data_IF_733667855741
#
_entry.id   IF_733667855741
#
_cell.length_a   1.000
_cell.length_b   1.000
_cell.length_c   1.000
_cell.angle_alpha   90.00
_cell.angle_beta   90.00
_cell.angle_gamma   90.00
#
_symmetry.space_group_name_H-M   'P 1'
#
loop_
_entity.id
_entity.type
_entity.pdbx_description
1 polymer ?
#
# COMPACT_ATOMS: atom_id res chain seq x y z
N UNK A 1 -13.02 17.65 1.41
CA UNK A 1 -12.12 16.49 1.48
C UNK A 1 -11.58 16.41 3.51
N UNK A 2 -11.44 15.47 4.33
CA UNK A 2 -11.37 15.90 5.39
C UNK A 2 -9.48 15.08 5.58
N UNK A 3 -8.94 15.76 5.84
CA UNK A 3 -7.39 15.73 6.57
C UNK A 3 -7.25 14.61 7.57
N UNK A 4 -6.28 13.71 7.24
CA UNK A 4 -6.21 12.77 8.50
C UNK A 4 -4.66 12.28 8.81
N UNK A 5 -4.74 12.46 10.49
CA UNK A 5 -3.24 11.46 10.69
C UNK A 5 -2.73 10.25 9.90
N UNK A 6 -2.05 9.92 10.05
CA UNK A 6 -1.84 8.04 9.41
C UNK A 6 -0.57 7.74 10.16
N UNK A 7 -0.06 6.82 10.97
CA UNK A 7 0.73 5.57 11.38
C UNK A 7 1.00 5.01 10.90
N UNK A 8 1.66 4.16 10.50
CA UNK A 8 2.12 2.88 9.84
C UNK A 8 3.30 1.75 10.98
N UNK A 9 3.07 0.95 11.43
CA UNK A 9 3.62 0.11 11.82
C UNK A 9 4.03 -0.86 10.92
N UNK A 10 5.82 -1.73 11.50
CA UNK A 10 5.76 -3.26 11.22
C UNK A 10 5.83 -3.50 12.49
N UNK A 11 5.23 -4.90 11.93
CA UNK A 11 4.90 -6.20 13.19
C UNK A 11 5.77 -7.56 12.10
N UNK A 12 5.95 -8.38 13.50
CA UNK A 12 6.32 -9.49 13.22
C UNK A 12 4.59 -10.22 13.09
N UNK A 13 4.69 -11.43 12.77
CA UNK A 13 3.61 -12.37 12.84
C UNK A 13 3.03 -12.42 14.49
N UNK A 14 3.40 -12.45 15.79
CA UNK A 14 3.68 -12.72 16.65
C UNK A 14 3.15 -11.53 17.21
N UNK A 15 3.42 -10.48 17.09
CA UNK A 15 3.00 -9.24 17.97
C UNK A 15 2.15 -8.20 17.02
N UNK A 16 1.66 -9.07 15.40
CA UNK A 16 0.19 -8.65 14.87
C UNK A 16 -0.80 -9.08 15.53
N UNK A 17 -0.69 -10.39 15.72
CA UNK A 17 -1.63 -11.03 16.38
C UNK A 17 -2.03 -11.03 17.79
N UNK A 18 -0.62 -10.38 18.59
CA UNK A 18 -0.75 -10.27 19.84
C UNK A 18 -1.87 -8.99 20.35
N UNK A 19 -1.13 -7.57 19.39
CA UNK A 19 -2.03 -6.32 18.99
C UNK A 19 -2.93 -6.70 18.49
N UNK A 20 -3.70 -7.09 17.84
CA UNK A 20 -5.13 -7.20 17.54
C UNK A 20 -5.74 -7.80 18.41
N UNK A 21 -5.53 -9.41 19.09
CA UNK A 21 -6.62 -9.49 20.61
C UNK A 21 -6.34 -8.18 21.32
N UNK A 22 -5.42 -8.12 21.60
CA UNK A 22 -5.50 -6.90 22.75
C UNK A 22 -6.59 -5.74 22.36
N UNK A 23 -6.46 -5.36 20.82
CA UNK A 23 -7.29 -4.30 20.80
C UNK A 23 -8.59 -4.86 20.62
N UNK A 24 -8.95 -6.24 19.99
CA UNK A 24 -10.21 -6.50 20.81
C UNK A 24 -10.94 -7.02 21.97
N UNK A 25 -9.82 -7.06 22.67
CA UNK A 25 -10.58 -6.93 24.31
C UNK A 25 -10.72 -6.12 24.82
N UNK A 26 -9.97 -4.70 24.19
CA UNK A 26 -10.63 -3.29 24.34
C UNK A 26 -11.30 -2.59 23.89
N UNK A 27 -12.28 -3.67 22.63
CA UNK A 27 -13.44 -2.82 22.40
C UNK A 27 -13.22 -2.42 20.91
N UNK A 28 -12.23 -2.91 20.31
CA UNK A 28 -11.91 -2.76 18.74
C UNK A 28 -12.82 -3.71 17.74
N UNK A 29 -13.67 -2.93 17.06
CA UNK A 29 -15.09 -3.28 16.22
C UNK A 29 -14.80 -3.54 14.82
N UNK A 30 -15.54 -4.46 14.18
CA UNK A 30 -15.31 -4.57 12.69
C UNK A 30 -15.63 -3.63 11.73
N UNK A 31 -15.32 -2.93 10.89
CA UNK A 31 -15.67 -1.75 10.49
C UNK A 31 -16.03 -2.21 9.10
N UNK A 32 -15.27 -3.38 8.41
CA UNK A 32 -15.87 -3.86 7.09
C UNK A 32 -15.08 -4.98 6.92
N UNK A 33 -16.04 -6.00 6.02
CA UNK A 33 -15.62 -7.47 5.34
C UNK A 33 -14.28 -7.06 4.77
N UNK A 34 -13.64 -8.35 5.68
CA UNK A 34 -12.19 -8.08 5.38
C UNK A 34 -11.98 -8.64 3.21
N UNK A 35 -11.24 -8.04 2.57
CA UNK A 35 -10.98 -8.31 1.48
C UNK A 35 -9.32 -8.51 0.93
N UNK A 36 -9.70 -9.40 0.43
CA UNK A 36 -7.97 -9.31 -1.02
C UNK A 36 -8.25 -8.15 -1.40
N UNK A 37 -6.50 -7.83 -1.69
CA UNK A 37 -6.52 -6.32 -2.37
C UNK A 37 -5.13 -6.86 -3.35
N UNK A 38 -5.28 -6.37 -4.57
CA UNK A 38 -4.63 -6.65 -5.72
C UNK A 38 -4.05 -5.50 -6.08
N UNK A 39 -3.27 -4.89 -6.48
CA UNK A 39 -2.54 -3.60 -7.48
C UNK A 39 -1.28 -4.02 -8.06
N UNK A 40 -1.54 -3.47 -9.78
CA UNK A 40 -0.07 -3.38 -10.39
C UNK A 40 0.50 -1.89 -10.44
N UNK A 41 1.41 -1.83 -9.79
CA UNK A 41 2.00 -0.62 -10.06
C UNK A 41 2.45 -0.13 -11.23
N UNK A 42 2.44 1.17 -11.84
CA UNK A 42 3.34 1.35 -13.32
C UNK A 42 4.65 2.40 -12.99
N UNK A 43 5.65 2.31 -13.58
CA UNK A 43 6.71 3.28 -13.01
C UNK A 43 7.60 3.39 -14.65
N UNK A 44 9.03 3.95 -14.63
CA UNK A 44 9.19 4.22 -15.68
C UNK A 44 10.11 2.93 -16.40
N UNK A 45 10.89 3.14 -17.52
CA UNK A 45 11.43 1.90 -18.02
C UNK A 45 13.25 2.13 -17.02
N UNK A 46 13.27 3.28 -15.97
CA UNK A 46 14.38 3.39 -15.09
C UNK A 46 13.66 3.10 -13.76
N UNK A 47 12.55 2.81 -13.11
CA UNK A 47 12.38 2.65 -12.12
C UNK A 47 12.28 4.48 -11.14
N UNK A 48 12.48 5.33 -12.14
CA UNK A 48 12.14 6.47 -11.06
C UNK A 48 11.03 6.82 -10.14
N UNK A 49 10.07 6.55 -9.94
CA UNK A 49 9.01 6.50 -9.31
C UNK A 49 9.25 5.97 -7.95
N UNK A 50 10.16 5.07 -8.08
CA UNK A 50 10.63 4.08 -6.93
C UNK A 50 12.44 4.54 -6.14
N UNK A 51 13.06 5.30 -7.46
CA UNK A 51 13.91 6.10 -6.52
C UNK A 51 13.59 7.43 -6.42
N UNK A 52 12.98 8.01 -6.21
CA UNK A 52 12.11 9.13 -6.21
C UNK A 52 11.59 9.34 -4.63
N UNK A 53 11.17 7.83 -4.52
CA UNK A 53 10.14 7.58 -3.13
C UNK A 53 11.16 7.06 -2.13
N UNK A 54 12.32 6.39 -2.58
CA UNK A 54 13.35 6.13 -1.71
C UNK A 54 14.20 6.96 -1.35
N UNK A 55 14.48 7.75 -2.36
CA UNK A 55 15.43 9.16 -1.85
C UNK A 55 14.54 10.31 -1.25
N UNK A 56 12.94 10.20 -1.29
CA UNK A 56 12.01 11.14 -0.94
C UNK A 56 11.32 12.23 -1.47
N UNK A 57 12.14 12.23 -3.02
CA UNK A 57 12.13 14.06 -3.50
C UNK A 57 10.45 14.05 -3.97
N UNK A 58 10.50 15.25 -3.76
CA UNK A 58 9.08 16.09 -4.51
C UNK A 58 9.15 17.06 -5.32
N UNK A 59 8.21 16.95 -6.38
CA UNK A 59 6.87 16.01 -5.78
C UNK A 59 7.38 14.97 -6.81
N UNK A 60 6.62 13.94 -5.80
CA UNK A 60 6.32 12.30 -6.29
C UNK A 60 4.85 11.58 -6.38
N UNK A 61 5.35 10.64 -7.34
CA UNK A 61 3.73 10.07 -7.61
C UNK A 61 3.76 8.21 -7.01
N UNK A 62 2.71 7.68 -7.24
CA UNK A 62 2.67 6.20 -6.99
C UNK A 62 1.08 5.85 -8.16
N UNK A 63 1.45 5.26 -9.29
CA UNK A 63 0.34 4.93 -10.16
C UNK A 63 0.20 3.49 -10.07
N UNK A 64 -0.88 3.09 -9.98
CA UNK A 64 -1.81 1.59 -10.07
C UNK A 64 -2.50 1.50 -10.28
N UNK A 65 -2.85 0.42 -11.39
CA UNK A 65 -4.62 -0.05 -11.47
C UNK A 65 -4.95 -1.20 -10.00
N UNK A 66 -5.68 -0.80 -8.99
CA UNK A 66 -6.03 -1.06 -8.32
C UNK A 66 -7.54 -2.24 -8.44
N UNK A 67 -7.47 -3.55 -8.11
CA UNK A 67 -9.06 -4.17 -7.44
C UNK A 67 -8.80 -5.00 -6.53
N UNK A 68 -10.48 -5.41 -5.95
CA UNK A 68 -10.60 -5.87 -4.78
C UNK A 68 -10.94 -7.39 -5.54
N UNK A 69 -11.47 -8.24 -4.09
CA UNK A 69 -11.07 -9.61 -4.26
C UNK A 69 -10.74 -10.41 -5.93
N UNK A 70 -11.65 -11.59 -6.55
CA UNK A 70 -11.67 -11.49 -8.13
C UNK A 70 -12.71 -10.73 -8.79
N UNK A 71 -12.63 -9.61 -8.34
CA UNK A 71 -14.01 -8.72 -9.07
C UNK A 71 -13.17 -8.54 -10.09
N UNK A 72 -13.82 -7.59 -11.75
CA UNK A 72 -13.11 -7.54 -12.57
C UNK A 72 -13.59 -5.54 -12.73
N UNK A 73 -13.77 -5.21 -11.38
CA UNK A 73 -13.44 -3.25 -11.47
C UNK A 73 -12.21 -2.90 -11.56
N UNK A 74 -11.70 -2.38 -12.11
CA UNK A 74 -9.99 -1.81 -11.67
C UNK A 74 -10.06 -0.48 -11.47
N UNK A 75 -9.76 -0.04 -10.77
CA UNK A 75 -9.33 2.28 -10.71
C UNK A 75 -7.98 2.03 -11.41
N UNK A 76 -7.67 3.25 -12.26
CA UNK A 76 -6.27 3.90 -11.94
C UNK A 76 -6.38 4.67 -11.36
N UNK A 77 -5.39 4.36 -9.66
CA UNK A 77 -5.32 5.44 -8.74
C UNK A 77 -4.05 6.00 -9.17
N UNK A 78 -3.45 7.30 -8.73
CA UNK A 78 -2.52 7.97 -8.55
C UNK A 78 -2.51 8.69 -7.10
N UNK A 79 -1.60 8.39 -6.46
CA UNK A 79 -0.87 9.16 -5.06
C UNK A 79 -0.01 9.87 -5.55
N UNK A 80 0.03 11.05 -5.23
CA UNK A 80 1.03 12.25 -5.51
C UNK A 80 1.24 12.64 -3.96
N UNK A 81 2.69 12.87 -3.56
CA UNK A 81 3.01 13.36 -2.50
C UNK A 81 4.15 15.07 -3.19
N UNK A 82 3.29 15.80 -2.59
CA UNK A 82 3.88 17.22 -3.40
C UNK A 82 4.52 18.33 -1.98
N UNK A 83 4.84 19.14 -1.93
CA UNK A 83 5.53 20.23 -0.35
C UNK A 83 4.06 21.16 -0.05
N UNK A 84 3.18 20.82 -0.85
CA UNK A 84 1.40 21.04 -0.37
C UNK A 84 0.89 20.35 0.59
N UNK A 85 1.16 18.56 -0.07
CA UNK A 85 0.54 17.72 0.79
C UNK A 85 0.37 16.39 -0.08
N UNK A 86 -0.30 15.27 0.22
CA UNK A 86 -0.74 14.49 -0.08
C UNK A 86 -2.36 14.22 -0.77
N UNK A 87 -2.47 14.24 -2.06
CA UNK A 87 -3.66 14.00 -2.81
C UNK A 87 -3.39 12.83 -3.84
N UNK A 88 -4.77 12.41 -3.99
CA UNK A 88 -4.96 11.37 -4.41
C UNK A 88 -6.55 10.93 -5.65
N UNK A 89 -6.23 10.90 -6.84
CA UNK A 89 -6.82 10.91 -8.02
C UNK A 89 -7.18 9.11 -8.10
N UNK A 90 -8.51 9.03 -8.28
CA UNK A 90 -9.04 7.55 -8.73
C UNK A 90 -10.34 7.46 -9.98
N UNK A 91 -9.56 6.84 -11.11
CA UNK A 91 -10.39 6.90 -12.43
C UNK A 91 -10.47 5.36 -12.72
N UNK A 92 -12.01 5.07 -12.44
CA UNK A 92 -12.26 3.83 -13.36
C UNK A 92 -12.30 3.39 -14.25
N UNK A 93 -11.61 1.95 -14.78
CA UNK A 93 -11.28 1.51 -15.65
C UNK A 93 -12.46 0.70 -16.27
N UNK A 94 -13.54 1.09 -17.00
CA UNK A 94 -14.46 0.59 -17.78
C UNK A 94 -14.02 -0.18 -18.46
N UNK A 95 -12.88 -0.25 -19.57
CA UNK A 95 -12.95 -1.16 -20.48
C UNK A 95 -11.32 -2.09 -20.49
N UNK A 96 -10.83 -2.46 -19.44
CA UNK A 96 -10.20 -3.27 -18.48
C UNK A 96 -11.21 -4.50 -17.78
N UNK A 97 -11.58 -5.64 -18.69
CA UNK A 97 -11.75 -6.97 -18.55
C UNK A 97 -11.59 -7.71 -17.88
N UNK A 98 -9.55 -7.39 -17.46
CA UNK A 98 -8.82 -8.54 -17.37
C UNK A 98 -7.28 -8.02 -16.88
N UNK A 99 -6.92 -8.48 -16.05
CA UNK A 99 -5.68 -8.60 -15.20
C UNK A 99 -4.55 -8.55 -16.39
N UNK A 100 -4.55 -9.62 -17.40
CA UNK A 100 -3.85 -9.44 -18.47
C UNK A 100 -4.04 -8.50 -19.41
N UNK A 101 -5.35 -7.53 -19.59
CA UNK A 101 -4.95 -6.51 -20.37
C UNK A 101 -4.34 -5.27 -19.82
N UNK A 102 -4.11 -4.80 -18.43
CA UNK A 102 -3.25 -4.39 -17.55
C UNK A 102 -1.65 -4.49 -18.02
N UNK A 103 -1.44 -5.99 -17.83
CA UNK A 103 0.05 -6.01 -18.33
C UNK A 103 0.63 -5.75 -19.62
N UNK A 104 -0.72 -5.31 -20.24
CA UNK A 104 0.05 -4.87 -21.72
C UNK A 104 -0.24 -3.50 -21.93
N UNK A 105 -0.71 -2.78 -21.24
CA UNK A 105 -1.06 -1.24 -20.85
C UNK A 105 0.38 -0.41 -20.59
N UNK A 106 0.28 0.72 -21.53
CA UNK A 106 0.94 1.65 -20.99
C UNK A 106 -0.14 3.21 -20.61
N UNK A 107 0.90 4.01 -19.68
CA UNK A 107 0.25 5.01 -19.86
C UNK A 107 1.36 6.44 -19.50
N UNK A 108 0.68 7.36 -20.08
CA UNK A 108 1.66 8.92 -20.10
C UNK A 108 1.34 9.93 -19.14
N UNK A 109 2.18 10.06 -17.91
CA UNK A 109 2.05 10.71 -17.26
C UNK A 109 3.11 12.09 -17.43
N UNK A 110 2.49 13.27 -17.09
CA UNK A 110 3.11 14.58 -17.54
C UNK A 110 4.30 14.64 -16.63
N UNK A 111 4.91 13.84 -15.80
CA UNK A 111 6.53 14.17 -15.06
C UNK A 111 7.22 12.87 -15.56
N UNK A 112 6.40 11.76 -15.43
CA UNK A 112 7.30 10.49 -15.75
C UNK A 112 7.22 10.27 -17.15
N UNK A 113 6.76 11.10 -17.75
CA UNK A 113 6.53 10.38 -19.40
C UNK A 113 5.90 9.00 -19.41
N UNK A 114 6.22 8.01 -20.57
CA UNK A 114 5.84 6.93 -19.91
C UNK A 114 5.97 5.62 -19.31
N UNK A 115 5.12 5.30 -18.74
CA UNK A 115 5.17 4.50 -17.88
C UNK A 115 4.85 3.14 -18.11
N UNK A 116 5.31 1.79 -17.38
CA UNK A 116 4.58 0.64 -17.68
C UNK A 116 4.69 -0.34 -16.31
N UNK A 117 3.99 -1.53 -16.48
CA UNK A 117 3.66 -2.04 -15.16
C UNK A 117 4.80 -2.55 -14.64
N UNK A 118 5.53 -2.32 -12.91
CA UNK A 118 6.52 -2.81 -12.88
C UNK A 118 6.44 -3.60 -11.62
N UNK A 119 5.15 -4.03 -10.69
CA UNK A 119 5.10 -4.49 -9.61
C UNK A 119 3.62 -4.89 -9.33
N UNK A 120 3.46 -6.35 -9.58
CA UNK A 120 1.99 -6.51 -8.74
C UNK A 120 2.17 -7.08 -7.32
N UNK A 121 1.36 -6.22 -6.83
CA UNK A 121 1.25 -6.47 -4.92
C UNK A 121 0.00 -7.32 -4.84
N UNK A 122 0.05 -8.23 -3.83
CA UNK A 122 -1.31 -8.84 -3.34
C UNK A 122 -1.65 -8.80 -1.65
N UNK A 123 -2.76 -8.72 -0.71
CA UNK A 123 -2.32 -8.84 0.56
C UNK A 123 -3.76 -8.81 1.21
N UNK A 124 -4.17 -9.60 1.71
CA UNK A 124 -5.24 -9.50 2.73
C UNK A 124 -5.62 -8.58 3.88
N UNK A 125 -6.48 -7.27 3.30
CA UNK A 125 -6.99 -6.41 4.60
C UNK A 125 -7.72 -6.71 5.32
N UNK A 126 -7.90 -6.55 6.66
CA UNK A 126 -8.74 -6.51 7.62
C UNK A 126 -9.29 -4.91 8.32
N UNK A 127 -10.16 -4.50 8.38
CA UNK A 127 -10.57 -3.19 8.52
C UNK A 127 -11.46 -3.47 10.00
N UNK A 128 -11.27 -2.03 10.94
CA UNK A 128 -11.12 -2.01 12.64
C UNK A 128 -11.80 -0.25 12.78
N UNK A 129 -12.57 -0.52 13.58
CA UNK A 129 -12.81 0.46 14.27
C UNK A 129 -12.17 0.87 15.63
N UNK A 130 -12.16 1.88 16.37
CA UNK A 130 -11.42 2.06 17.95
C UNK A 130 -10.80 3.15 18.26
N UNK A 131 -12.00 4.04 18.81
CA UNK A 131 -11.60 5.34 19.78
C UNK A 131 -11.20 6.01 18.67
N UNK A 132 -12.19 6.22 17.68
CA UNK A 132 -11.98 7.39 16.64
C UNK A 132 -10.79 6.73 15.61
N UNK A 133 -10.17 5.62 15.52
CA UNK A 133 -9.35 5.36 14.81
C UNK A 133 -9.83 4.52 13.61
N UNK A 134 -9.18 4.55 12.60
CA UNK A 134 -9.66 3.72 11.36
C UNK A 134 -8.50 3.07 11.88
N UNK A 135 -8.39 1.36 12.04
CA UNK A 135 -7.08 0.43 12.31
C UNK A 135 -7.49 -0.95 10.75
N UNK A 136 -6.29 -0.51 9.99
CA UNK A 136 -6.43 -1.63 8.79
C UNK A 136 -4.89 -2.46 9.41
N UNK A 137 -5.03 -3.91 9.35
CA UNK A 137 -4.39 -4.90 9.67
C UNK A 137 -4.03 -5.46 7.75
N UNK A 138 -3.06 -5.60 7.65
CA UNK A 138 -2.72 -6.33 6.14
C UNK A 138 -1.69 -7.15 6.39
N UNK A 139 -1.92 -8.27 5.92
CA UNK A 139 -0.81 -9.82 5.82
C UNK A 139 -0.97 -10.23 4.93
N UNK A 140 -0.36 -11.61 4.73
CA UNK A 140 -0.04 -11.85 3.65
C UNK A 140 0.47 -11.63 2.26
N UNK A 141 1.45 -10.54 2.48
CA UNK A 141 1.61 -9.44 1.33
C UNK A 141 2.57 -10.06 0.45
N UNK A 142 2.03 -10.10 -1.13
CA UNK A 142 2.98 -10.42 -2.14
C UNK A 142 3.31 -9.96 -2.83
N UNK A 143 4.52 -10.31 -3.81
CA UNK A 143 5.41 -9.73 -4.77
C UNK A 143 5.45 -9.88 -5.56
N UNK A 144 5.58 -9.68 -7.26
CA UNK A 144 5.52 -10.35 -8.34
C UNK A 144 6.39 -9.10 -9.28
N UNK A 145 7.47 -9.17 -9.53
CA UNK A 145 7.98 -8.36 -10.60
C UNK A 145 7.68 -8.88 -11.97
N UNK A 146 7.13 -7.28 -12.76
CA UNK A 146 6.90 -7.88 -13.69
C UNK A 146 7.49 -7.38 -15.14
N UNK A 147 8.80 -6.69 -14.64
CA UNK A 147 10.22 -6.26 -15.47
C UNK A 147 10.55 -7.72 -15.73
N UNK A 148 10.58 -8.92 -14.78
CA UNK A 148 11.80 -9.76 -14.97
C UNK A 148 10.74 -10.65 -16.17
N UNK A 149 11.39 -11.76 -16.59
CA UNK A 149 10.58 -12.90 -17.22
C UNK A 149 10.56 -14.29 -16.17
N UNK A 150 11.13 -13.64 -15.11
CA UNK A 150 10.76 -15.01 -13.92
C UNK A 150 9.38 -14.78 -13.23
N UNK A 151 8.64 -15.48 -13.37
CA UNK A 151 7.72 -15.44 -12.21
C UNK A 151 7.97 -15.49 -11.16
N UNK A 152 8.69 -14.90 -10.36
CA UNK A 152 9.62 -15.15 -8.98
C UNK A 152 8.26 -14.67 -8.53
N UNK A 153 7.72 -14.90 -7.07
CA UNK A 153 6.82 -14.37 -5.97
C UNK A 153 7.40 -14.21 -4.87
N UNK A 154 7.53 -13.37 -4.51
CA UNK A 154 8.30 -12.76 -2.77
C UNK A 154 6.90 -12.69 -1.62
N UNK A 155 7.33 -12.98 -1.04
CA UNK A 155 6.72 -12.92 -0.15
C UNK A 155 7.19 -11.95 1.54
N UNK A 156 6.13 -11.02 1.68
CA UNK A 156 6.79 -10.13 3.15
C UNK A 156 6.86 -11.08 4.01
N UNK A 157 8.14 -11.07 4.96
CA UNK A 157 8.05 -11.49 6.52
C UNK A 157 7.29 -11.08 7.44
N UNK A 158 7.24 -9.27 7.14
CA UNK A 158 6.47 -8.62 8.04
C UNK A 158 5.03 -8.43 7.55
N UNK A 159 4.45 -7.94 8.77
CA UNK A 159 3.18 -7.36 8.79
C UNK A 159 2.46 -5.93 8.91
N UNK A 160 1.88 -5.32 8.21
CA UNK A 160 1.34 -3.75 8.70
C UNK A 160 0.35 -3.59 9.14
N UNK A 161 0.10 -2.90 9.83
CA UNK A 161 -0.85 -2.27 10.36
C UNK A 161 -0.44 -0.72 10.34
N UNK A 162 -1.94 0.15 9.53
CA UNK A 162 -1.93 1.32 9.27
C UNK A 162 -3.06 1.99 10.19
N UNK A 163 -2.89 2.80 10.92
CA UNK A 163 -3.80 3.67 11.51
C UNK A 163 -4.05 5.26 11.27
N UNK A 164 -5.13 5.05 11.17
CA UNK A 164 -5.44 7.09 11.20
C UNK A 164 -6.59 7.28 11.40
N UNK A 165 -6.81 8.12 11.79
CA UNK A 165 -7.23 9.56 12.59
C UNK A 165 -7.74 10.87 12.32
N UNK A 166 -8.67 11.42 12.42
CA UNK A 166 -8.94 12.41 12.23
C UNK A 166 -8.01 13.70 12.70
N UNK A 167 -7.75 14.82 11.51
CA UNK A 167 -6.75 16.15 11.96
C UNK A 167 -6.65 16.61 13.11
N UNK A 168 -7.91 16.73 13.86
CA UNK A 168 -8.28 17.48 15.26
C UNK A 168 -7.37 16.53 16.40
N UNK A 169 -7.08 15.51 15.92
CA UNK A 169 -6.81 14.43 17.20
C UNK A 169 -5.24 14.92 17.95
N UNK A 170 -4.90 14.65 18.59
CA UNK A 170 -3.72 15.26 19.50
C UNK A 170 -2.60 14.62 18.52
N UNK A 171 -1.10 14.98 18.45
CA UNK A 171 0.09 14.36 17.48
C UNK A 171 0.00 13.09 18.30
N UNK A 172 -0.15 12.79 19.62
CA UNK A 172 0.60 11.45 20.24
C UNK A 172 -0.67 10.86 20.54
N UNK A 173 -1.80 10.73 19.50
CA UNK A 173 -2.91 10.46 20.03
C UNK A 173 -3.04 8.45 19.75
N UNK A 174 -2.65 8.25 18.96
CA UNK A 174 -1.79 6.97 18.60
C UNK A 174 -1.38 6.22 20.02
N UNK A 175 -0.30 6.73 20.11
CA UNK A 175 0.89 6.09 20.87
C UNK A 175 0.16 5.94 22.33
N UNK A 176 -0.84 6.87 22.49
CA UNK A 176 -1.79 6.53 23.82
C UNK A 176 -2.23 4.65 23.79
N UNK A 177 -2.71 4.38 22.90
CA UNK A 177 -3.08 2.83 22.40
C UNK A 177 -2.01 1.96 22.03
N UNK A 178 -1.26 2.07 21.47
CA UNK A 178 -0.17 1.56 20.16
C UNK A 178 1.12 1.43 20.95
N UNK A 179 1.68 0.71 21.41
CA UNK A 179 2.93 0.67 22.19
C UNK A 179 3.94 0.03 20.79
N UNK A 180 3.89 0.49 19.51
CA UNK A 180 5.15 0.01 18.68
C UNK A 180 5.77 1.34 18.44
N UNK A 181 6.67 1.57 17.76
CA UNK A 181 7.20 2.60 16.87
C UNK A 181 6.95 2.62 15.32
N UNK A 182 7.04 3.92 14.62
CA UNK A 182 6.31 3.90 14.04
C UNK A 182 7.49 3.44 12.67
N UNK A 183 6.63 3.22 11.72
CA UNK A 183 7.60 2.78 10.20
C UNK A 183 7.12 3.43 9.17
N UNK A 184 8.14 3.85 8.45
CA UNK A 184 7.68 3.99 6.84
C UNK A 184 7.43 2.58 6.14
N UNK A 185 6.71 2.32 5.21
CA UNK A 185 6.15 1.26 4.73
C UNK A 185 5.32 1.32 3.29
N UNK A 186 6.16 0.81 2.81
CA UNK A 186 5.77 1.32 0.92
C UNK A 186 5.70 0.12 -0.15
N UNK A 187 4.69 -1.17 0.26
CA UNK A 187 4.35 -2.26 -0.45
C UNK A 187 5.18 -1.97 -1.64
N UNK A 188 4.73 -0.67 -2.35
CA UNK A 188 6.00 -0.91 -3.72
C UNK A 188 7.28 -0.66 -3.56
N UNK A 189 8.09 0.11 -2.78
CA UNK A 189 9.43 0.26 -2.63
C UNK A 189 9.86 -1.00 -2.15
N UNK A 190 9.01 -1.85 -0.78
CA UNK A 190 9.67 -3.11 -0.65
C UNK A 190 9.91 -4.45 -1.52
N UNK A 191 8.17 -4.55 -2.29
CA UNK A 191 8.48 -5.72 -3.43
C UNK A 191 9.36 -5.57 -4.46
N UNK A 192 10.05 -3.93 -4.63
CA UNK A 192 11.12 -3.88 -5.62
C UNK A 192 12.41 -4.17 -5.14
N UNK A 193 12.61 -3.46 -4.08
CA UNK A 193 13.85 -4.22 -3.05
C UNK A 193 14.07 -5.44 -3.14
N UNK A 194 12.63 -6.41 -2.69
CA UNK A 194 12.78 -7.71 -2.34
C UNK A 194 13.12 -8.53 -4.26
N UNK A 195 12.94 -7.46 -5.12
CA UNK A 195 12.12 -8.65 -6.15
C UNK A 195 13.80 -8.26 -7.16
N UNK A 196 15.05 -7.36 -6.39
CA UNK A 196 16.02 -6.67 -7.13
C UNK A 196 16.88 -7.40 -6.40
N UNK A 197 16.85 -8.15 -5.52
CA UNK A 197 17.99 -8.73 -4.25
C UNK A 197 18.46 -7.86 -3.30
N UNK A 198 17.99 -6.16 -3.04
CA UNK A 198 18.95 -5.78 -2.28
C UNK A 198 18.07 -5.59 -0.61
N UNK A 199 16.80 -6.26 -1.02
CA UNK A 199 16.22 -6.77 0.63
C UNK A 199 16.08 -8.36 0.54
N UNK A 200 16.50 -9.07 1.97
CA UNK A 200 16.33 -10.41 2.03
C UNK A 200 14.76 -10.56 2.44
N UNK A 201 14.14 -11.45 2.69
CA UNK A 201 12.91 -12.26 3.26
C UNK A 201 12.89 -12.90 4.64
N UNK A 202 14.73 -12.91 5.03
CA UNK A 202 14.80 -13.45 6.17
C UNK A 202 15.61 -12.29 7.26
#
# INVERSE_FOLDING_TARGET
MSFRKEKKFRVTVAEYHRLKSMLLSQGMEILHQPRCINSIYFDTNNLQMFDDSEEGLLPRKKIRVRWYNKNNKFNLETKTSSIEGRYKTTKALSDVSSEKKILTKSYTDSQYGNIYPSLKVSYSRTYFEFNLMRITFDENIKYSNLRTHAKDYYSDPERVVEIKVPFECEDDYIEKFIPFATARFSKYSRGTLLSTGDLSEF
#
